data_IF_394089649884
#
_entry.id   IF_394089649884
#
_cell.length_a   1.000
_cell.length_b   1.000
_cell.length_c   1.000
_cell.angle_alpha   90.00
_cell.angle_beta   90.00
_cell.angle_gamma   90.00
#
_symmetry.space_group_name_H-M   'P 1'
#
loop_
_entity.id
_entity.type
_entity.pdbx_description
1 polymer ?
#
# COMPACT_ATOMS: atom_id res chain seq x y z
N UNK A 1 6.40 -3.78 -17.93
CA UNK A 1 6.13 -5.05 -16.45
C UNK A 1 5.16 -5.51 -16.46
N UNK A 2 5.75 -6.72 -16.02
CA UNK A 2 4.62 -8.32 -15.64
C UNK A 2 4.01 -7.86 -14.14
N UNK A 3 2.54 -8.30 -13.90
CA UNK A 3 2.24 -7.73 -12.63
C UNK A 3 1.57 -8.82 -12.14
N UNK A 4 1.62 -9.59 -11.06
CA UNK A 4 1.01 -10.58 -10.43
C UNK A 4 0.62 -10.14 -8.55
N UNK A 5 -0.90 -10.44 -8.90
CA UNK A 5 -1.67 -9.73 -7.62
C UNK A 5 -2.90 -10.89 -7.16
N UNK A 6 -2.75 -10.57 -5.59
CA UNK A 6 -3.47 -11.29 -5.05
C UNK A 6 -3.94 -10.51 -3.53
N UNK A 7 -5.25 -10.79 -3.26
CA UNK A 7 -6.14 -9.86 -1.99
C UNK A 7 -7.04 -11.01 -1.93
N UNK A 8 -7.22 -10.83 -0.40
CA UNK A 8 -8.04 -11.70 0.54
C UNK A 8 -9.15 -10.66 1.42
N UNK A 9 -10.46 -11.10 2.01
CA UNK A 9 -11.10 -10.90 2.87
C UNK A 9 -10.05 -11.16 4.37
N UNK A 10 -10.26 -9.98 4.94
CA UNK A 10 -10.08 -9.96 6.42
C UNK A 10 -11.05 -10.94 7.24
N UNK A 11 -10.64 -12.04 8.19
CA UNK A 11 -11.33 -12.74 8.94
C UNK A 11 -12.84 -11.82 9.63
N UNK A 12 -14.11 -12.39 9.52
CA UNK A 12 -14.83 -11.82 9.71
C UNK A 12 -15.66 -10.34 9.08
N UNK A 13 -15.03 -9.89 7.99
CA UNK A 13 -14.89 -8.65 7.21
C UNK A 13 -16.05 -9.11 5.93
N UNK A 14 -17.50 -9.09 6.07
CA UNK A 14 -18.63 -8.67 4.62
C UNK A 14 -17.93 -8.19 3.74
N UNK A 15 -16.94 -7.16 4.10
CA UNK A 15 -16.75 -6.19 2.52
C UNK A 15 -15.28 -5.98 3.07
N UNK A 16 -15.01 -6.58 1.60
CA UNK A 16 -13.02 -5.83 0.99
C UNK A 16 -13.14 -4.86 0.83
N UNK A 17 -12.03 -3.76 1.51
CA UNK A 17 -11.98 -2.62 1.26
C UNK A 17 -10.83 -2.13 0.30
N UNK A 18 -9.75 -3.57 0.47
CA UNK A 18 -8.83 -3.68 -0.51
C UNK A 18 -9.12 -3.38 -1.88
N UNK A 19 -7.84 -3.01 -2.76
CA UNK A 19 -7.99 -2.59 -3.99
C UNK A 19 -6.95 -2.89 -4.95
N UNK A 20 -6.92 -3.26 -5.46
CA UNK A 20 -5.74 -3.40 -6.51
C UNK A 20 -5.74 -2.67 -7.97
N UNK A 21 -4.72 -2.06 -8.31
CA UNK A 21 -5.22 -1.69 -9.78
C UNK A 21 -4.25 -1.31 -10.36
N UNK A 22 -4.37 -2.11 -11.43
CA UNK A 22 -2.45 -2.14 -13.01
C UNK A 22 -2.78 -1.08 -13.75
N UNK A 23 -1.72 -0.95 -14.71
CA UNK A 23 -2.15 -0.32 -16.07
C UNK A 23 -1.15 -1.08 -16.71
N UNK A 24 -0.82 -0.42 -17.89
CA UNK A 24 0.55 -0.92 -18.77
C UNK A 24 2.36 -0.42 -17.61
N UNK A 25 2.22 0.22 -17.20
CA UNK A 25 3.31 1.01 -16.67
C UNK A 25 2.79 1.64 -15.29
N UNK A 26 2.42 1.08 -14.50
CA UNK A 26 2.04 1.18 -13.16
C UNK A 26 0.91 0.22 -12.43
N UNK A 27 1.31 -0.13 -10.82
CA UNK A 27 0.41 -0.40 -10.29
C UNK A 27 0.07 0.13 -8.98
N UNK A 28 -1.01 -0.53 -8.17
CA UNK A 28 -1.19 0.54 -6.97
C UNK A 28 -2.11 -0.38 -6.10
N UNK A 29 -1.61 -0.57 -4.92
CA UNK A 29 -2.74 -1.13 -3.52
C UNK A 29 -3.14 -0.28 -2.78
N UNK A 30 -4.20 -0.02 -2.62
CA UNK A 30 -5.27 0.87 -1.43
C UNK A 30 -5.57 -0.51 -0.90
N UNK A 31 -5.58 -0.15 0.67
CA UNK A 31 -5.94 -0.51 1.79
C UNK A 31 -6.79 0.41 2.57
N UNK A 32 -8.11 0.42 3.01
CA UNK A 32 -8.88 0.94 4.00
C UNK A 32 -10.04 0.81 4.62
N UNK A 33 -10.33 1.01 6.30
CA UNK A 33 -11.36 0.96 6.50
C UNK A 33 -11.77 2.04 6.60
N UNK A 34 -12.62 2.50 6.38
CA UNK A 34 -13.93 3.65 6.80
C UNK A 34 -14.84 3.31 7.79
N UNK A 35 -14.47 3.86 8.95
CA UNK A 35 -15.03 4.41 10.25
C UNK A 35 -15.82 5.43 10.09
N UNK A 36 -16.95 5.58 9.88
CA UNK A 36 -17.27 7.42 10.38
C UNK A 36 -17.89 8.23 9.72
N UNK A 37 -18.30 7.78 7.96
CA UNK A 37 -19.20 8.58 6.45
C UNK A 37 -20.03 7.33 6.62
N UNK A 38 -21.23 7.73 6.11
CA UNK A 38 -22.30 6.86 5.42
C UNK A 38 -21.98 6.20 4.30
N UNK A 39 -20.23 6.32 3.83
CA UNK A 39 -20.42 5.38 2.71
C UNK A 39 -19.50 3.80 3.33
N UNK A 40 -19.61 2.83 2.75
CA UNK A 40 -18.44 2.10 3.00
C UNK A 40 -16.95 1.81 2.93
N UNK A 41 -16.18 1.66 3.79
CA UNK A 41 -14.77 1.67 3.20
C UNK A 41 -14.32 1.34 1.80
N UNK A 42 -14.78 0.50 1.55
CA UNK A 42 -14.66 0.07 0.03
C UNK A 42 -15.16 1.09 -1.36
N UNK A 43 -16.09 2.33 -1.04
CA UNK A 43 -15.96 3.65 -1.94
C UNK A 43 -15.06 4.52 -1.87
N UNK A 44 -14.51 4.15 -0.54
CA UNK A 44 -12.96 5.66 -0.49
C UNK A 44 -12.28 4.90 -1.39
N UNK A 45 -11.56 3.43 -1.24
CA UNK A 45 -10.40 2.95 -1.80
C UNK A 45 -11.15 2.66 -3.22
N UNK A 46 -12.10 2.55 -3.55
CA UNK A 46 -12.58 2.07 -5.40
C UNK A 46 -12.54 4.22 -5.67
N UNK A 47 -12.90 4.53 -4.94
CA UNK A 47 -12.99 6.40 -5.56
C UNK A 47 -12.01 6.88 -5.74
N UNK A 48 -10.46 6.69 -4.80
CA UNK A 48 -9.33 7.13 -4.97
C UNK A 48 -8.52 6.19 -6.08
N UNK A 49 -8.76 4.90 -5.93
CA UNK A 49 -7.93 4.20 -6.74
C UNK A 49 -8.58 4.26 -8.28
N UNK A 50 -9.62 4.61 -9.04
CA UNK A 50 -9.96 5.47 -10.43
C UNK A 50 -9.68 6.90 -10.41
N UNK A 51 -9.52 7.87 -9.41
CA UNK A 51 -8.91 9.03 -9.81
C UNK A 51 -7.69 9.04 -10.06
N UNK A 52 -6.67 8.08 -8.99
CA UNK A 52 -5.34 7.96 -8.93
C UNK A 52 -4.97 7.40 -10.78
N UNK A 53 -5.67 5.99 -10.53
CA UNK A 53 -5.57 5.39 -12.04
C UNK A 53 -5.60 6.59 -13.41
N UNK A 54 -6.76 7.27 -13.49
CA UNK A 54 -6.84 8.13 -14.29
C UNK A 54 -5.96 9.30 -14.11
N UNK A 55 -5.31 9.62 -13.38
CA UNK A 55 -4.33 10.67 -13.08
C UNK A 55 -2.92 10.57 -13.35
N UNK A 56 -2.25 8.86 -13.21
CA UNK A 56 -1.43 8.37 -13.60
C UNK A 56 -1.37 8.14 -15.31
N UNK A 57 -2.73 7.96 -15.58
CA UNK A 57 -3.07 8.08 -17.09
C UNK A 57 -2.70 9.07 -17.86
N UNK A 58 -3.17 10.48 -17.56
CA UNK A 58 -3.41 12.04 -17.94
C UNK A 58 -2.38 12.66 -17.74
N UNK A 59 -1.58 12.24 -16.40
CA UNK A 59 -0.26 13.08 -16.32
C UNK A 59 0.77 12.14 -16.49
N UNK A 60 1.67 11.33 -17.20
CA UNK A 60 2.32 10.06 -17.03
C UNK A 60 4.06 10.51 -16.33
N UNK A 61 4.13 11.98 -16.67
CA UNK A 61 5.66 13.10 -15.95
C UNK A 61 4.97 13.74 -14.76
N UNK A 62 3.84 13.93 -14.05
CA UNK A 62 3.96 14.21 -13.13
C UNK A 62 4.31 13.44 -11.66
N UNK A 63 5.08 14.33 -10.79
CA UNK A 63 5.14 13.56 -9.27
C UNK A 63 4.35 12.79 -9.25
N UNK A 64 4.74 11.29 -8.25
CA UNK A 64 3.59 10.46 -7.56
C UNK A 64 2.61 11.53 -6.61
N UNK A 65 3.45 12.56 -5.51
CA UNK A 65 2.77 13.01 -4.74
C UNK A 65 1.97 14.41 -5.29
N UNK A 66 2.07 14.68 -6.20
CA UNK A 66 1.13 15.26 -7.01
C UNK A 66 0.18 14.85 -7.43
N UNK A 67 0.20 13.48 -8.24
CA UNK A 67 -0.67 12.78 -8.86
C UNK A 67 -2.25 12.55 -7.69
N UNK A 68 -1.21 11.86 -6.51
CA UNK A 68 -1.87 11.48 -5.35
C UNK A 68 -2.88 12.17 -4.70
N UNK A 69 -1.77 13.78 -4.13
CA UNK A 69 -2.39 14.79 -3.80
C UNK A 69 -3.62 15.49 -4.38
N UNK A 70 -3.88 15.56 -5.83
CA UNK A 70 -5.13 15.69 -6.70
C UNK A 70 -6.30 14.71 -7.10
N UNK A 71 -5.93 13.60 -6.63
CA UNK A 71 -6.33 12.01 -6.40
C UNK A 71 -7.60 12.48 -5.45
N UNK A 72 -6.97 12.49 -4.50
CA UNK A 72 -7.52 13.04 -2.94
C UNK A 72 -8.22 14.21 -2.89
N UNK A 73 -7.79 15.18 -3.25
CA UNK A 73 -8.46 16.42 -3.31
C UNK A 73 -9.86 16.21 -4.24
N UNK A 74 -9.99 15.59 -5.17
CA UNK A 74 -10.70 14.79 -6.13
C UNK A 74 -11.86 14.16 -5.55
N UNK A 75 -11.52 13.10 -4.62
CA UNK A 75 -12.50 12.41 -3.36
C UNK A 75 -12.81 13.24 -2.59
N UNK A 76 -12.29 14.09 -2.09
CA UNK A 76 -12.64 15.18 -1.20
C UNK A 76 -14.45 15.76 -1.75
N UNK A 77 -13.60 16.23 -2.77
CA UNK A 77 -14.94 17.27 -3.53
C UNK A 77 -16.06 16.14 -4.12
N UNK A 78 -15.85 14.77 -4.29
CA UNK A 78 -16.63 14.03 -4.55
C UNK A 78 -17.91 13.72 -3.61
N UNK A 79 -17.19 13.30 -2.70
CA UNK A 79 -17.55 12.80 -0.89
C UNK A 79 -18.39 14.30 -0.60
N UNK A 80 -17.99 15.88 -0.50
CA UNK A 80 -18.32 17.22 -0.09
C UNK A 80 -20.01 17.34 -1.09
N UNK A 81 -20.03 16.83 -2.28
CA UNK A 81 -21.18 16.82 -2.95
C UNK A 81 -21.86 15.87 -2.95
N UNK A 82 -22.14 14.75 -2.21
CA UNK A 82 -22.92 14.22 -1.77
C UNK A 82 -23.27 14.32 -0.31
N UNK A 83 -23.01 15.63 -0.07
CA UNK A 83 -23.85 15.90 1.33
C UNK A 83 -23.56 14.63 2.39
N UNK A 84 -22.04 13.97 2.32
CA UNK A 84 -21.64 13.28 3.65
C UNK A 84 -21.61 14.20 4.61
N UNK A 85 -21.77 14.20 5.62
CA UNK A 85 -21.59 15.50 6.46
C UNK A 85 -21.14 14.91 7.83
N UNK A 86 -21.12 13.51 7.80
CA UNK A 86 -20.58 12.37 9.00
C UNK A 86 -18.58 12.29 9.14
N UNK A 87 -18.64 12.79 10.29
CA UNK A 87 -17.33 12.59 11.25
C UNK A 87 -15.84 13.19 10.37
N UNK A 88 -15.19 13.54 11.35
CA UNK A 88 -13.76 13.47 10.52
C UNK A 88 -13.05 12.01 9.95
N UNK A 89 -12.83 12.15 8.69
CA UNK A 89 -12.55 11.15 7.91
C UNK A 89 -12.02 9.97 8.97
N UNK A 90 -12.18 9.00 8.98
CA UNK A 90 -11.89 7.93 9.98
C UNK A 90 -9.79 8.02 9.00
N UNK A 91 -9.19 6.86 9.87
CA UNK A 91 -7.88 6.42 9.45
C UNK A 91 -7.98 6.29 7.63
N UNK A 92 -6.46 7.30 7.78
CA UNK A 92 -6.28 7.43 5.93
C UNK A 92 -5.97 6.29 5.61
N UNK A 93 -6.91 6.07 4.16
CA UNK A 93 -6.53 4.86 3.07
C UNK A 93 -5.06 4.73 3.57
N UNK A 94 -4.43 3.38 3.56
CA UNK A 94 -2.93 3.37 3.29
C UNK A 94 -3.01 3.03 1.22
N UNK A 95 -1.85 3.45 0.61
CA UNK A 95 -2.09 3.92 -0.60
C UNK A 95 -0.03 3.48 -0.78
N UNK A 96 0.10 2.30 -1.62
CA UNK A 96 0.94 2.13 -2.22
C UNK A 96 0.87 2.14 -3.83
N UNK A 97 1.95 2.71 -4.46
CA UNK A 97 2.47 2.99 -6.23
C UNK A 97 3.57 2.74 -6.90
N UNK A 98 3.35 1.66 -7.92
CA UNK A 98 4.72 2.02 -8.76
C UNK A 98 4.23 2.40 -9.74
N UNK A 99 5.48 2.88 -10.43
CA UNK A 99 5.47 3.38 -11.76
C UNK A 99 6.60 3.26 -12.48
N UNK A 100 6.58 2.85 -13.80
CA UNK A 100 8.10 2.82 -14.23
C UNK A 100 7.84 4.10 -15.15
N UNK A 101 9.04 4.70 -15.32
CA UNK A 101 9.05 5.67 -16.22
C UNK A 101 10.50 6.17 -16.86
N UNK A 102 10.61 5.94 -18.44
CA UNK A 102 12.33 6.38 -18.53
C UNK A 102 13.45 5.68 -18.09
N UNK A 103 13.14 4.51 -17.02
CA UNK A 103 13.92 3.25 -17.32
C UNK A 103 14.10 3.75 -15.27
N UNK A 104 13.40 4.14 -14.86
CA UNK A 104 13.27 4.21 -13.78
C UNK A 104 11.97 3.78 -13.12
N UNK A 105 11.92 3.01 -11.63
CA UNK A 105 10.40 3.16 -10.88
C UNK A 105 10.24 4.00 -9.61
N UNK A 106 9.54 4.50 -10.29
CA UNK A 106 9.18 5.54 -8.91
C UNK A 106 8.24 4.65 -7.92
N UNK A 107 8.39 4.89 -6.71
CA UNK A 107 7.32 4.36 -5.48
C UNK A 107 7.24 5.37 -4.83
N UNK A 108 5.80 5.35 -4.51
CA UNK A 108 5.10 6.21 -3.16
C UNK A 108 4.68 5.08 -2.16
N UNK A 109 4.87 5.81 -0.69
CA UNK A 109 3.93 4.51 -0.01
C UNK A 109 3.17 5.38 1.11
N UNK A 110 2.10 5.55 1.63
CA UNK A 110 1.71 6.34 2.55
C UNK A 110 0.50 5.50 3.45
N UNK A 111 0.60 5.94 4.43
CA UNK A 111 -0.55 5.36 5.42
C UNK A 111 0.32 3.85 5.92
N UNK A 112 -0.69 3.06 6.38
CA UNK A 112 0.13 1.74 6.70
C UNK A 112 0.11 0.48 4.73
N UNK A 113 0.93 1.35 4.68
CA UNK A 113 0.98 0.02 3.01
C UNK A 113 3.04 0.39 2.84
N UNK A 114 3.30 -0.71 2.84
CA UNK A 114 4.73 -0.57 2.25
C UNK A 114 5.09 -1.10 0.87
N UNK A 115 6.18 -1.16 0.48
CA UNK A 115 6.91 -1.26 -0.74
C UNK A 115 8.07 -2.15 -0.36
N UNK A 116 8.18 -3.21 -1.05
CA UNK A 116 9.13 -4.14 -0.87
C UNK A 116 10.11 -4.54 -2.20
N UNK A 117 11.10 -3.93 -2.36
CA UNK A 117 12.21 -4.07 -3.57
C UNK A 117 13.50 -5.31 -3.55
N UNK A 118 13.32 -6.11 -4.38
CA UNK A 118 14.06 -6.96 -4.25
C UNK A 118 15.39 -6.52 -6.16
N UNK A 119 16.55 -6.64 -5.14
CA UNK A 119 17.37 -6.35 -6.02
C UNK A 119 18.34 -7.75 -6.82
N UNK A 120 19.40 -8.14 -7.94
CA UNK A 120 19.47 -9.40 -8.49
C UNK A 120 20.66 -9.78 -7.77
N UNK A 121 21.56 -9.02 -7.47
CA UNK A 121 22.69 -9.49 -6.38
C UNK A 121 23.06 -9.43 -4.93
N UNK A 122 21.83 -8.54 -4.25
CA UNK A 122 22.00 -8.24 -2.83
C UNK A 122 20.69 -9.42 -2.28
N UNK A 123 20.95 -9.87 -1.01
CA UNK A 123 20.24 -10.49 0.49
C UNK A 123 19.07 -9.58 0.81
N UNK A 124 19.69 -8.06 0.69
CA UNK A 124 19.28 -6.80 1.40
C UNK A 124 18.15 -6.41 0.59
N UNK A 125 16.72 -6.80 0.65
CA UNK A 125 15.49 -5.94 0.13
C UNK A 125 15.89 -4.65 1.02
N UNK A 126 15.02 -3.71 0.03
CA UNK A 126 14.65 -2.27 0.76
C UNK A 126 12.86 -2.44 1.07
N UNK A 127 12.60 -2.40 2.20
CA UNK A 127 11.68 -1.50 2.61
C UNK A 127 11.42 -0.36 2.67
N UNK A 128 10.29 0.22 1.88
CA UNK A 128 9.98 1.66 1.73
C UNK A 128 8.81 1.77 2.62
N UNK A 129 8.57 2.61 3.62
CA UNK A 129 7.40 2.80 4.83
C UNK A 129 7.36 3.87 4.94
N UNK A 130 6.31 4.64 5.02
CA UNK A 130 6.13 6.11 5.98
C UNK A 130 6.63 6.41 7.31
N UNK A 131 7.06 6.85 7.46
CA UNK A 131 8.06 7.32 9.01
C UNK A 131 6.96 6.86 10.17
N UNK A 132 6.79 6.42 11.29
CA UNK A 132 5.79 6.04 11.94
C UNK A 132 5.49 7.47 13.09
N UNK A 133 4.86 8.21 12.15
CA UNK A 133 4.42 9.07 12.73
C UNK A 133 2.91 9.32 13.45
N UNK A 134 2.66 8.86 14.30
CA UNK A 134 1.27 9.49 14.69
C UNK A 134 0.94 8.05 16.34
N UNK A 135 0.58 8.78 17.08
CA UNK A 135 -0.63 7.98 18.09
C UNK A 135 -1.80 7.71 17.09
N UNK A 136 -2.72 6.70 17.97
CA UNK A 136 -4.00 6.36 17.43
C UNK A 136 -4.90 7.90 17.35
N UNK A 137 -5.17 8.30 16.21
CA UNK A 137 -5.97 9.62 15.61
C UNK A 137 -5.19 10.84 15.26
N UNK A 138 -3.58 10.52 15.47
CA UNK A 138 -2.78 11.52 14.68
C UNK A 138 -2.70 11.82 13.13
N UNK A 139 -2.33 12.56 12.63
CA UNK A 139 -2.17 12.74 11.36
C UNK A 139 -1.43 11.84 10.51
N UNK A 140 -1.95 11.38 9.36
CA UNK A 140 -1.65 10.22 8.55
C UNK A 140 0.17 10.25 8.30
N UNK A 141 0.85 9.71 8.31
CA UNK A 141 2.57 9.74 8.63
C UNK A 141 2.48 10.16 6.86
N UNK A 142 3.68 10.85 6.56
CA UNK A 142 3.84 11.58 5.76
C UNK A 142 3.98 10.75 4.22
N UNK A 143 4.12 10.92 3.18
CA UNK A 143 4.28 10.09 1.91
C UNK A 143 5.85 9.59 1.93
N UNK A 144 5.95 8.48 1.77
CA UNK A 144 7.25 8.07 1.74
C UNK A 144 7.24 7.60 0.84
N UNK A 145 8.49 8.35 -0.67
CA UNK A 145 8.84 8.75 -1.64
C UNK A 145 10.27 8.21 -2.30
N UNK A 146 10.34 7.30 -3.70
CA UNK A 146 11.23 6.85 -3.94
C UNK A 146 11.68 6.69 -5.35
N UNK A 147 12.81 6.90 -6.44
CA UNK A 147 13.35 6.52 -7.22
C UNK A 147 14.04 5.71 -7.76
N UNK A 148 14.32 4.53 -8.26
CA UNK A 148 15.20 3.35 -8.39
C UNK A 148 15.32 2.76 -10.42
N UNK A 149 16.42 2.38 -10.18
CA UNK A 149 16.47 2.03 -12.07
C UNK A 149 16.47 0.90 -12.29
N UNK A 150 15.36 0.81 -13.31
CA UNK A 150 14.84 -0.69 -13.24
C UNK A 150 15.84 -1.92 -13.69
N UNK A 151 16.59 -1.23 -14.55
CA UNK A 151 17.71 -2.30 -14.22
C UNK A 151 18.74 -2.54 -12.86
N UNK A 152 18.69 -2.13 -11.98
CA UNK A 152 19.17 -2.59 -10.43
C UNK A 152 17.77 -3.88 -9.99
N UNK A 153 16.62 -3.67 -10.51
CA UNK A 153 15.65 -4.36 -9.76
C UNK A 153 15.17 -5.57 -10.58
N UNK A 154 15.33 -6.72 -9.72
CA UNK A 154 14.35 -7.92 -10.28
C UNK A 154 13.04 -7.91 -9.94
N UNK A 155 12.34 -7.41 -8.09
CA UNK A 155 10.79 -7.60 -8.32
C UNK A 155 10.52 -6.46 -7.48
N UNK A 156 9.15 -5.96 -7.24
CA UNK A 156 8.81 -5.14 -6.49
C UNK A 156 7.52 -6.02 -5.84
N UNK A 157 7.09 -6.13 -4.60
CA UNK A 157 5.86 -6.48 -4.01
C UNK A 157 5.37 -4.97 -3.08
N UNK A 158 4.08 -4.90 -3.89
CA UNK A 158 3.27 -4.00 -2.92
C UNK A 158 2.36 -4.29 -1.70
N UNK A 159 2.32 -3.67 -0.67
CA UNK A 159 1.66 -4.46 0.41
C UNK A 159 1.06 -2.97 0.58
N UNK A 160 -0.65 -3.24 1.27
CA UNK A 160 -1.60 -2.51 1.64
C UNK A 160 -1.66 -3.11 3.51
N UNK A 161 -2.27 -1.90 3.92
CA UNK A 161 -1.93 -1.35 5.55
C UNK A 161 -2.80 -3.25 6.17
N UNK A 162 -2.83 -4.40 5.86
CA UNK A 162 -3.71 -5.55 6.60
C UNK A 162 -2.01 -6.14 6.17
N UNK A 163 -1.41 -6.23 5.42
CA UNK A 163 -0.07 -6.80 5.55
C UNK A 163 1.00 -6.05 6.42
N UNK A 164 1.00 -4.96 6.15
CA UNK A 164 2.03 -4.08 6.85
C UNK A 164 1.82 -4.37 8.42
N UNK A 165 0.68 -4.48 8.76
CA UNK A 165 0.42 -4.68 10.67
C UNK A 165 0.61 -5.87 10.72
N UNK A 166 1.01 -6.92 10.20
CA UNK A 166 1.31 -8.69 10.36
C UNK A 166 2.90 -8.16 10.25
N UNK A 167 3.31 -7.24 10.00
CA UNK A 167 4.90 -7.47 9.82
C UNK A 167 5.44 -5.87 10.72
N UNK A 168 4.91 -4.86 10.93
CA UNK A 168 5.26 -3.69 11.34
C UNK A 168 5.92 -4.18 12.88
N UNK A 169 5.16 -5.11 13.74
CA UNK A 169 5.81 -5.18 14.65
C UNK A 169 6.91 -5.58 15.15
N UNK A 170 7.48 -6.68 13.87
CA UNK A 170 8.49 -7.52 14.20
C UNK A 170 9.76 -7.21 12.87
N UNK A 171 10.90 -6.48 12.77
CA UNK A 171 11.72 -5.86 11.22
C UNK A 171 12.32 -7.59 11.26
N UNK A 172 12.35 -8.65 11.67
CA UNK A 172 12.76 -9.56 11.69
C UNK A 172 11.80 -10.96 10.57
N UNK A 173 10.65 -10.12 10.63
CA UNK A 173 9.19 -10.63 9.91
C UNK A 173 9.35 -10.43 8.27
N UNK A 174 10.30 -8.86 7.97
CA UNK A 174 10.27 -8.89 6.36
C UNK A 174 10.97 -9.74 5.95
N UNK A 175 12.03 -10.15 6.29
CA UNK A 175 12.51 -11.40 5.51
C UNK A 175 11.98 -12.08 5.43
N UNK A 176 11.47 -12.91 6.02
CA UNK A 176 10.29 -14.10 5.65
C UNK A 176 9.06 -13.73 4.65
N UNK A 177 8.26 -12.59 5.26
CA UNK A 177 7.50 -12.34 3.71
C UNK A 177 8.16 -12.09 2.36
N UNK A 178 9.55 -11.65 2.50
CA UNK A 178 10.40 -11.09 1.51
C UNK A 178 10.19 -12.58 0.75
N UNK A 179 11.36 -13.46 1.51
CA UNK A 179 11.52 -14.99 0.96
C UNK A 179 10.32 -15.64 0.63
N UNK A 180 8.72 -15.60 1.03
CA UNK A 180 7.50 -16.17 0.53
C UNK A 180 7.53 -15.27 -0.70
N UNK A 181 7.01 -14.30 -0.69
CA UNK A 181 7.07 -13.66 -1.82
C UNK A 181 7.53 -14.09 -3.40
N UNK A 182 9.13 -13.91 -2.70
CA UNK A 182 10.44 -14.39 -3.88
C UNK A 182 10.24 -15.53 -4.71
N UNK A 183 9.57 -16.26 -3.69
CA UNK A 183 9.74 -17.91 -3.95
C UNK A 183 8.24 -18.58 -4.68
N UNK A 184 7.43 -18.32 -4.22
CA UNK A 184 6.32 -18.89 -3.77
C UNK A 184 4.56 -17.40 -4.66
N UNK A 185 5.16 -16.72 -4.66
CA UNK A 185 4.39 -15.72 -5.46
C UNK A 185 3.55 -14.95 -4.44
N UNK A 186 2.36 -13.49 -4.95
CA UNK A 186 1.85 -12.90 -3.82
C UNK A 186 0.72 -14.00 -3.03
N UNK A 187 0.65 -14.50 -3.38
CA UNK A 187 -0.89 -15.47 -2.84
C UNK A 187 -0.22 -16.05 -1.21
N UNK A 188 1.42 -16.41 -1.49
CA UNK A 188 1.88 -16.85 -0.33
C UNK A 188 2.28 -15.75 0.67
N UNK A 189 2.32 -14.51 0.74
CA UNK A 189 2.16 -13.40 1.23
C UNK A 189 1.05 -13.52 2.21
N UNK A 190 -0.33 -13.71 1.44
CA UNK A 190 -1.45 -13.85 1.91
C UNK A 190 -2.08 -15.10 3.08
N UNK A 191 -1.35 -16.34 2.93
CA UNK A 191 -1.17 -17.57 3.37
C UNK A 191 -0.16 -17.32 4.20
N UNK A 192 0.31 -16.76 4.51
CA UNK A 192 1.63 -16.95 5.91
C UNK A 192 1.06 -16.34 6.98
N UNK A 193 1.74 -17.50 7.89
CA UNK A 193 0.95 -17.68 9.31
C UNK A 193 0.90 -16.29 10.07
N UNK A 194 -0.36 -15.68 10.50
CA UNK A 194 -0.46 -14.68 11.18
C UNK A 194 0.57 -14.66 12.53
N UNK A 195 1.12 -13.63 12.47
CA UNK A 195 2.42 -13.71 13.26
C UNK A 195 1.55 -14.86 14.70
N UNK A 196 0.71 -14.59 15.17
CA UNK A 196 0.47 -15.19 16.27
C UNK A 196 0.34 -16.84 16.53
N UNK A 197 1.00 -17.44 15.98
CA UNK A 197 1.40 -18.67 15.43
C UNK A 197 3.19 -18.68 15.29
N UNK A 198 3.80 -17.97 15.33
CA UNK A 198 5.10 -17.85 14.57
C UNK A 198 6.26 -17.08 15.39
N UNK A 199 5.44 -16.17 16.61
CA UNK A 199 6.56 -15.83 17.75
C UNK A 199 7.13 -16.29 18.52
N UNK A 200 7.45 -17.76 18.36
CA UNK A 200 8.32 -18.35 19.14
C UNK A 200 9.39 -18.60 18.79
N UNK A 201 9.75 -18.33 17.26
CA UNK A 201 10.67 -18.68 16.07
C UNK A 201 11.22 -17.08 15.84
N UNK A 202 11.30 -16.01 16.32
CA UNK A 202 11.33 -14.53 15.62
C UNK A 202 11.74 -13.17 16.59
N UNK A 203 11.66 -13.72 18.00
CA UNK A 203 12.26 -12.69 19.46
C UNK A 203 11.03 -11.58 19.39
N UNK A 204 11.86 -11.02 20.54
CA UNK A 204 10.37 -10.05 20.85
C UNK A 204 10.41 -8.91 20.33
N UNK A 205 8.99 -8.55 20.44
CA UNK A 205 8.53 -7.09 19.82
C UNK A 205 9.07 -5.70 19.92
N UNK A 206 9.20 -5.18 18.74
CA UNK A 206 9.48 -3.61 19.53
C UNK A 206 8.43 -3.11 20.46
N UNK A 207 9.32 -2.71 21.89
CA UNK A 207 8.77 -1.90 22.84
C UNK A 207 7.63 -0.86 22.30
#
# INVERSE_FOLDING_TARGET
MEFTCAAQPGTGADDEADLVVTGSHFALVLGGAEEGCRHLGRWRTRALGGRLADELVRRPDAPLTALLDAALAGVREFHHRQLCLGGAPGAPSSVAVVRERDGLLDLLVRGGAAALVQFPDVTVNAVLAPADGGAPGGPAPEAAVGSLPVKDLSRVCLLGGGAHRMAEPYEAYWPYLFDRFATDGPGAVLTATPYRGAAAALGTPRP
#
